data_IF_466400707417
#
_entry.id   IF_466400707417
#
_cell.length_a   1.000
_cell.length_b   1.000
_cell.length_c   1.000
_cell.angle_alpha   90.00
_cell.angle_beta   90.00
_cell.angle_gamma   90.00
#
_symmetry.space_group_name_H-M   'P 1'
#
loop_
_entity.id
_entity.type
_entity.pdbx_description
1 polymer ?
#
# COMPACT_ATOMS: atom_id res chain seq x y z
N UNK A 1 10.21 8.84 -1.45
CA UNK A 1 9.85 8.76 -2.49
C UNK A 1 9.67 7.06 -2.99
N UNK A 2 8.29 6.61 -3.85
CA UNK A 2 8.60 4.45 -4.11
C UNK A 2 8.83 4.58 -5.59
N UNK A 3 9.76 4.04 -6.43
CA UNK A 3 9.74 3.60 -7.48
C UNK A 3 9.28 2.23 -8.17
N UNK A 4 8.47 1.92 -8.49
CA UNK A 4 7.86 0.40 -9.19
C UNK A 4 8.01 0.57 -10.53
N UNK A 5 9.49 -0.27 -11.12
CA UNK A 5 9.42 -0.61 -12.58
C UNK A 5 8.80 -1.99 -12.80
N UNK A 6 7.45 -2.64 -13.42
CA UNK A 6 6.80 -3.47 -13.73
C UNK A 6 6.98 -3.76 -14.91
N UNK A 7 7.31 -5.14 -15.00
CA UNK A 7 7.18 -5.57 -16.35
C UNK A 7 5.80 -6.70 -16.85
N UNK A 8 5.03 -6.52 -17.86
CA UNK A 8 3.98 -7.16 -18.03
C UNK A 8 4.19 -8.31 -18.80
N UNK A 9 4.03 -9.55 -19.25
CA UNK A 9 3.83 -10.67 -20.59
C UNK A 9 3.04 -10.28 -21.09
N UNK A 10 3.40 -10.42 -22.75
CA UNK A 10 2.47 -10.19 -23.64
C UNK A 10 2.15 -11.83 -23.56
N UNK A 11 2.53 -12.73 -23.17
CA UNK A 11 1.59 -14.46 -23.31
C UNK A 11 0.65 -14.33 -21.83
N UNK A 12 -0.28 -14.85 -22.05
CA UNK A 12 -1.40 -15.12 -20.64
C UNK A 12 -1.14 -16.17 -20.31
N UNK A 13 -1.08 -15.99 -18.92
CA UNK A 13 -0.75 -17.20 -18.01
C UNK A 13 -1.89 -17.25 -17.14
N UNK A 14 -2.63 -18.48 -17.06
CA UNK A 14 -4.05 -19.15 -16.68
C UNK A 14 -4.95 -18.32 -17.28
N UNK A 15 -5.18 -18.04 -18.33
CA UNK A 15 -5.98 -17.01 -19.07
C UNK A 15 -5.86 -15.33 -18.78
N UNK A 16 -5.67 -15.19 -17.43
CA UNK A 16 -4.94 -14.20 -17.34
C UNK A 16 -3.50 -13.22 -17.79
N UNK A 17 -3.30 -12.23 -17.56
CA UNK A 17 -1.91 -10.83 -17.62
C UNK A 17 -1.29 -10.83 -16.59
N UNK A 18 0.04 -11.77 -16.71
CA UNK A 18 0.56 -11.52 -15.69
C UNK A 18 1.71 -10.52 -15.71
N UNK A 19 2.20 -9.58 -14.58
CA UNK A 19 3.14 -8.98 -14.71
C UNK A 19 4.00 -9.41 -13.02
N UNK A 20 5.40 -9.02 -13.26
CA UNK A 20 6.27 -8.81 -11.87
C UNK A 20 7.05 -7.32 -11.83
N UNK A 21 7.24 -6.99 -11.07
CA UNK A 21 7.95 -5.66 -10.23
C UNK A 21 8.56 -5.95 -9.11
N UNK A 22 8.99 -4.44 -9.06
CA UNK A 22 10.19 -4.38 -7.52
C UNK A 22 9.84 -2.87 -7.07
N UNK A 23 9.01 -2.88 -6.40
CA UNK A 23 9.53 -1.25 -5.25
C UNK A 23 10.26 -1.16 -4.73
N UNK A 24 11.17 -0.25 -5.05
CA UNK A 24 12.09 0.33 -3.96
C UNK A 24 11.71 1.66 -3.11
N UNK A 25 11.67 1.70 -2.26
CA UNK A 25 11.65 3.12 -1.41
C UNK A 25 13.07 4.00 -1.17
N UNK A 26 13.18 5.46 -1.11
CA UNK A 26 13.85 6.44 -0.58
C UNK A 26 13.18 7.28 -0.03
N UNK A 27 13.87 7.76 0.91
CA UNK A 27 13.07 9.01 1.99
C UNK A 27 13.78 9.08 3.31
N UNK A 28 12.81 10.25 3.22
CA UNK A 28 12.93 10.57 5.33
C UNK A 28 11.92 10.09 5.93
N UNK A 29 13.01 9.84 7.11
CA UNK A 29 12.12 9.10 8.22
C UNK A 29 12.33 10.04 9.68
N UNK A 30 11.40 10.48 10.52
CA UNK A 30 11.91 11.17 11.89
C UNK A 30 10.85 10.81 12.73
N UNK A 31 11.12 10.89 13.97
CA UNK A 31 10.21 10.45 15.37
C UNK A 31 10.79 11.29 16.38
N UNK A 32 10.21 11.87 16.47
CA UNK A 32 10.04 12.52 17.80
C UNK A 32 9.30 12.10 18.99
N UNK A 33 9.89 12.07 19.90
CA UNK A 33 8.84 11.50 21.41
C UNK A 33 9.04 12.49 22.58
N UNK A 34 7.84 13.30 23.25
CA UNK A 34 7.82 13.91 24.15
C UNK A 34 7.16 12.85 25.30
N UNK A 35 8.23 12.87 26.68
CA UNK A 35 7.98 12.05 27.93
C UNK A 35 7.80 13.26 28.88
N UNK A 36 6.90 12.94 29.84
CA UNK A 36 6.72 13.84 31.53
C UNK A 36 7.19 12.70 32.33
N UNK A 37 8.12 13.11 32.95
CA UNK A 37 8.11 12.43 34.30
C UNK A 37 7.82 13.29 35.63
N UNK A 38 7.02 12.37 36.44
CA UNK A 38 6.76 12.65 37.71
C UNK A 38 7.36 11.71 38.84
N UNK A 39 7.87 12.24 39.58
CA UNK A 39 8.64 11.69 40.82
C UNK A 39 7.74 12.30 42.03
N UNK A 40 6.95 11.36 43.07
CA UNK A 40 6.37 12.09 43.74
C UNK A 40 7.12 11.42 45.31
N UNK A 41 7.19 12.16 46.09
CA UNK A 41 7.88 11.97 47.33
C UNK A 41 7.13 12.28 48.22
N UNK A 42 6.12 11.63 49.16
CA UNK A 42 4.85 12.38 49.98
C UNK A 42 4.30 13.38 49.46
N UNK A 43 4.34 14.51 50.28
CA UNK A 43 3.69 15.43 49.34
C UNK A 43 4.82 16.44 48.73
N UNK A 44 5.80 15.57 47.81
CA UNK A 44 6.07 16.80 47.32
C UNK A 44 6.64 15.97 45.51
N UNK A 45 6.19 16.60 44.94
CA UNK A 45 6.04 16.23 43.42
C UNK A 45 7.52 17.07 42.49
N UNK A 46 8.14 16.32 41.75
CA UNK A 46 8.81 16.70 40.80
C UNK A 46 8.60 16.63 39.56
N UNK A 47 8.18 17.27 38.37
CA UNK A 47 8.06 17.06 37.16
C UNK A 47 9.09 17.32 35.70
N UNK A 48 9.08 16.53 35.21
CA UNK A 48 10.76 16.94 34.38
C UNK A 48 10.02 16.29 32.55
N UNK A 49 10.18 16.95 32.36
CA UNK A 49 9.90 16.83 30.69
C UNK A 49 11.76 16.99 29.68
N UNK A 50 11.12 15.64 29.18
CA UNK A 50 12.54 15.38 27.72
C UNK A 50 11.67 15.09 26.37
N UNK A 51 12.51 15.42 25.62
CA UNK A 51 12.17 15.21 24.23
C UNK A 51 13.47 14.19 23.64
N UNK A 52 13.00 12.81 22.81
CA UNK A 52 13.89 12.34 22.38
C UNK A 52 13.65 12.50 20.97
N UNK A 53 14.74 13.24 20.37
CA UNK A 53 14.42 12.86 18.38
C UNK A 53 15.20 12.60 17.84
N UNK A 54 15.37 11.86 16.42
CA UNK A 54 15.83 10.92 15.74
C UNK A 54 15.14 11.13 13.95
N UNK A 55 16.28 11.25 13.25
CA UNK A 55 15.64 11.22 11.77
C UNK A 55 17.09 10.52 10.93
N UNK A 56 16.57 9.54 10.08
CA UNK A 56 17.31 9.01 8.49
C UNK A 56 16.77 9.48 7.68
N UNK A 57 17.67 9.79 6.54
CA UNK A 57 17.40 9.90 4.83
C UNK A 57 17.83 9.15 4.76
N UNK A 58 17.30 8.06 3.66
CA UNK A 58 18.17 6.46 3.18
C UNK A 58 17.46 5.72 2.16
N UNK A 59 17.73 4.52 1.96
CA UNK A 59 16.85 3.59 0.95
C UNK A 59 16.19 2.88 2.20
N UNK A 60 14.86 2.46 1.58
CA UNK A 60 13.80 1.43 2.45
C UNK A 60 14.35 0.19 2.09
N UNK A 61 13.49 -0.88 2.08
CA UNK A 61 13.25 -2.44 1.88
C UNK A 61 13.09 -2.68 0.24
N UNK A 62 12.93 -3.64 -0.77
CA UNK A 62 12.82 -4.08 -1.56
C UNK A 62 11.54 -5.04 -1.56
N UNK A 63 10.38 -4.41 -2.38
CA UNK A 63 9.70 -5.20 -2.40
C UNK A 63 9.16 -5.67 -3.93
N UNK A 64 9.77 -7.31 -4.28
CA UNK A 64 9.64 -7.85 -5.36
C UNK A 64 8.10 -8.43 -5.35
N UNK A 65 7.09 -8.22 -6.14
CA UNK A 65 5.54 -8.98 -6.77
C UNK A 65 5.50 -9.00 -7.64
N UNK A 66 4.87 -10.10 -8.10
CA UNK A 66 4.38 -10.83 -9.00
C UNK A 66 2.08 -10.43 -9.13
N UNK A 67 1.89 -10.06 -9.79
CA UNK A 67 0.39 -9.63 -10.14
C UNK A 67 -0.29 -10.45 -11.12
N UNK A 68 -1.46 -11.02 -11.71
CA UNK A 68 -2.24 -11.93 -12.31
C UNK A 68 -3.69 -11.28 -12.44
N UNK A 69 -4.05 -10.50 -13.37
CA UNK A 69 -5.03 -10.10 -14.06
C UNK A 69 -5.88 -10.71 -14.83
N UNK A 70 -7.04 -10.89 -14.85
CA UNK A 70 -8.29 -11.20 -15.75
C UNK A 70 -9.16 -9.87 -16.23
N UNK A 71 -9.72 -9.90 -16.82
CA UNK A 71 -10.70 -8.37 -17.47
C UNK A 71 -11.98 -9.54 -18.18
N UNK A 72 -13.09 -9.21 -17.75
CA UNK A 72 -14.17 -9.58 -18.13
C UNK A 72 -15.37 -8.36 -18.40
N UNK A 73 -14.26 -7.58 -19.01
CA UNK A 73 -15.80 -6.17 -19.36
C UNK A 73 -15.25 -5.74 -18.60
N UNK A 74 -17.02 -4.50 -17.92
CA UNK A 74 -16.74 -3.98 -16.61
C UNK A 74 -15.95 -4.71 -15.60
N UNK A 75 -15.41 -6.11 -15.40
CA UNK A 75 -15.39 -6.86 -14.18
C UNK A 75 -14.02 -7.10 -14.11
N UNK A 76 -12.77 -6.54 -13.57
CA UNK A 76 -11.42 -6.99 -13.61
C UNK A 76 -11.51 -7.62 -12.17
N UNK A 77 -10.43 -8.99 -12.06
CA UNK A 77 -10.05 -9.03 -11.11
C UNK A 77 -8.53 -9.64 -11.17
N UNK A 78 -7.75 -9.59 -9.95
CA UNK A 78 -6.80 -9.70 -9.54
C UNK A 78 -6.22 -10.57 -8.77
N UNK A 79 -5.09 -11.19 -8.72
CA UNK A 79 -4.60 -12.08 -7.64
C UNK A 79 -3.39 -11.61 -7.59
N UNK A 80 -2.76 -11.25 -6.18
CA UNK A 80 -0.94 -11.00 -6.18
C UNK A 80 -0.12 -11.56 -5.02
N UNK A 81 1.02 -11.27 -5.49
CA UNK A 81 1.82 -12.13 -4.23
C UNK A 81 2.92 -10.93 -3.86
N UNK A 82 3.41 -10.56 -2.46
CA UNK A 82 4.57 -9.48 -2.71
C UNK A 82 5.35 -9.97 -1.58
N UNK A 83 6.78 -9.57 -1.61
CA UNK A 83 7.82 -9.92 -0.55
C UNK A 83 8.40 -8.54 0.16
N UNK A 84 8.56 -8.17 1.49
CA UNK A 84 9.82 -7.54 1.87
C UNK A 84 11.21 -8.53 1.91
N UNK A 85 11.94 -7.79 0.81
CA UNK A 85 13.16 -8.18 1.49
C UNK A 85 14.35 -6.98 2.10
N UNK A 86 14.57 -7.28 3.16
CA UNK A 86 15.10 -6.17 4.22
C UNK A 86 16.34 -5.72 4.34
N UNK A 87 16.84 -5.07 3.08
CA UNK A 87 18.17 -4.52 2.95
C UNK A 87 17.60 -3.22 2.80
N UNK A 88 17.23 -2.54 3.08
CA UNK A 88 16.71 -0.92 3.92
C UNK A 88 17.57 -0.12 5.01
N UNK A 89 17.90 0.71 5.11
CA UNK A 89 18.30 1.37 6.46
C UNK A 89 17.57 1.40 7.80
N UNK A 90 17.90 -0.18 8.35
CA UNK A 90 17.20 -0.56 9.91
C UNK A 90 18.15 -0.54 11.10
N UNK A 91 18.26 0.05 12.09
CA UNK A 91 19.13 -0.34 13.34
C UNK A 91 18.46 -0.13 14.73
N UNK A 92 17.69 -1.40 15.59
CA UNK A 92 17.06 -1.47 16.34
C UNK A 92 17.44 -1.02 17.98
N UNK A 93 18.47 0.16 18.01
CA UNK A 93 18.75 1.19 18.41
C UNK A 93 18.40 2.56 18.15
N UNK A 94 17.42 2.64 17.13
CA UNK A 94 16.91 4.15 16.77
C UNK A 94 15.32 4.39 16.94
N UNK A 95 14.99 5.16 16.78
CA UNK A 95 13.73 5.73 16.42
C UNK A 95 13.05 5.86 15.59
N UNK A 96 13.68 6.31 14.59
CA UNK A 96 13.70 6.56 13.07
C UNK A 96 14.30 5.36 11.77
N UNK A 97 13.59 4.51 11.66
CA UNK A 97 14.41 3.44 10.73
C UNK A 97 13.55 3.93 9.34
N UNK A 98 14.07 3.05 8.16
CA UNK A 98 13.13 3.10 6.86
C UNK A 98 12.87 1.66 6.54
N UNK A 99 14.14 0.78 7.18
CA UNK A 99 13.53 -1.08 6.69
C UNK A 99 13.07 -1.04 7.93
N UNK A 100 12.22 -2.41 8.01
CA UNK A 100 11.54 -3.00 9.02
C UNK A 100 12.46 -3.67 9.80
N UNK A 101 13.41 -4.04 8.95
CA UNK A 101 14.30 -5.06 10.07
C UNK A 101 14.33 -6.46 10.03
N UNK A 102 13.10 -6.98 9.09
CA UNK A 102 12.45 -8.23 9.04
C UNK A 102 12.01 -8.78 7.18
N UNK A 103 12.29 -9.75 7.00
CA UNK A 103 11.40 -10.14 5.72
C UNK A 103 10.10 -10.23 5.99
N UNK A 104 9.07 -9.47 5.00
CA UNK A 104 7.65 -10.16 5.07
C UNK A 104 7.15 -11.01 3.75
N UNK A 105 5.84 -11.74 3.89
CA UNK A 105 5.60 -12.06 2.72
C UNK A 105 4.35 -11.77 2.39
N UNK A 106 3.13 -10.76 1.53
CA UNK A 106 2.05 -10.71 1.30
C UNK A 106 1.30 -11.38 0.08
N UNK A 107 0.31 -11.40 0.22
CA UNK A 107 -0.44 -12.09 -0.54
C UNK A 107 -2.48 -11.87 -0.59
N UNK A 108 -2.73 -11.34 -1.80
CA UNK A 108 -4.49 -11.38 -1.93
C UNK A 108 -4.98 -11.16 -2.93
N UNK A 109 -6.03 -10.26 -3.34
CA UNK A 109 -6.92 -10.58 -4.32
C UNK A 109 -7.47 -8.95 -4.36
N UNK A 110 -7.79 -8.72 -5.67
CA UNK A 110 -8.53 -7.32 -5.97
C UNK A 110 -9.60 -7.71 -6.74
N UNK A 111 -10.44 -6.91 -6.76
CA UNK A 111 -11.87 -6.07 -7.88
C UNK A 111 -11.71 -5.49 -8.04
N UNK A 112 -11.62 -4.80 -9.64
CA UNK A 112 -12.12 -3.57 -10.47
C UNK A 112 -13.71 -3.74 -11.01
N UNK A 113 -14.72 -2.85 -10.89
CA UNK A 113 -15.98 -2.51 -11.51
C UNK A 113 -15.23 -1.36 -11.91
N UNK A 114 -15.85 -1.25 -13.56
CA UNK A 114 -15.70 0.01 -14.35
C UNK A 114 -16.68 -0.12 -15.33
N UNK A 115 -17.59 1.06 -15.47
CA UNK A 115 -18.14 1.42 -16.59
C UNK A 115 -18.14 2.65 -17.40
N UNK A 116 -17.35 2.18 -18.49
CA UNK A 116 -17.04 3.19 -19.45
C UNK A 116 -18.05 4.78 -19.49
N UNK A 117 -19.26 4.45 -20.04
CA UNK A 117 -20.89 4.79 -20.42
C UNK A 117 -20.62 5.45 -19.03
N UNK A 118 -20.83 5.51 -17.90
CA UNK A 118 -21.74 5.97 -16.72
C UNK A 118 -20.35 6.47 -16.26
N UNK A 119 -18.99 6.25 -16.31
CA UNK A 119 -17.56 7.00 -15.73
C UNK A 119 -17.39 6.38 -14.59
N UNK A 120 -18.30 5.29 -13.58
CA UNK A 120 -18.65 4.80 -12.62
C UNK A 120 -17.14 4.00 -12.36
N UNK A 121 -16.80 3.85 -11.30
CA UNK A 121 -15.59 2.53 -10.94
C UNK A 121 -15.46 3.12 -9.85
N UNK A 122 -15.35 1.43 -9.30
CA UNK A 122 -15.01 0.76 -7.69
C UNK A 122 -14.01 -0.26 -7.97
N UNK A 123 -12.80 0.16 -6.92
CA UNK A 123 -11.82 -0.88 -7.07
C UNK A 123 -11.59 -1.41 -5.45
N UNK A 124 -11.08 -2.31 -5.25
CA UNK A 124 -10.73 -2.48 -4.20
C UNK A 124 -9.83 -4.06 -3.98
N UNK A 125 -8.82 -4.01 -3.15
CA UNK A 125 -7.51 -4.71 -3.04
C UNK A 125 -7.80 -5.38 -1.58
N UNK A 126 -7.43 -6.56 -1.07
CA UNK A 126 -7.53 -7.34 0.28
C UNK A 126 -6.43 -8.32 0.26
N UNK A 127 -5.59 -8.24 1.74
CA UNK A 127 -4.55 -9.22 1.51
C UNK A 127 -4.38 -9.32 3.21
N UNK A 128 -3.44 -10.53 2.90
CA UNK A 128 -2.73 -11.30 4.25
C UNK A 128 -1.09 -10.97 4.34
N UNK A 129 -0.49 -10.56 5.10
CA UNK A 129 0.64 -10.15 5.67
C UNK A 129 1.29 -11.14 6.59
N UNK A 130 2.49 -11.81 6.31
CA UNK A 130 3.10 -12.30 7.18
C UNK A 130 4.61 -11.87 7.34
N UNK A 131 4.86 -11.54 8.50
CA UNK A 131 6.00 -11.08 9.36
C UNK A 131 6.67 -12.04 9.24
N UNK A 132 8.03 -12.19 9.24
CA UNK A 132 9.15 -13.17 9.47
C UNK A 132 9.72 -12.09 10.72
N UNK A 133 10.22 -13.10 11.46
CA UNK A 133 10.75 -12.80 12.91
C UNK A 133 12.11 -11.93 12.70
N UNK A 134 12.11 -10.81 13.21
CA UNK A 134 13.41 -9.76 13.27
C UNK A 134 14.42 -10.82 13.83
N UNK A 135 16.17 -11.00 13.99
CA UNK A 135 16.68 -11.31 13.97
C UNK A 135 17.44 -10.60 15.11
N UNK A 136 17.53 -9.19 14.45
CA UNK A 136 17.92 -8.82 15.64
C UNK A 136 16.79 -8.49 17.39
N UNK A 137 16.05 -8.27 17.37
CA UNK A 137 15.22 -7.79 18.65
C UNK A 137 14.39 -9.11 18.87
N UNK A 138 14.29 -10.36 18.08
CA UNK A 138 14.27 -11.67 18.65
C UNK A 138 12.39 -11.33 18.38
N UNK A 139 11.75 -10.65 18.23
CA UNK A 139 10.82 -10.42 18.16
C UNK A 139 9.76 -10.66 16.72
N UNK A 140 8.99 -10.96 16.79
CA UNK A 140 7.92 -11.22 15.16
C UNK A 140 6.36 -10.52 15.08
N UNK A 141 6.26 -9.70 14.39
CA UNK A 141 4.71 -8.89 14.29
C UNK A 141 4.06 -10.05 14.13
N UNK A 142 2.47 -9.79 14.62
CA UNK A 142 1.44 -11.04 13.71
C UNK A 142 1.22 -10.45 12.64
N UNK A 143 0.19 -11.17 12.12
CA UNK A 143 -0.31 -12.03 10.78
C UNK A 143 -1.18 -10.59 10.68
N UNK A 144 -0.93 -9.75 9.49
CA UNK A 144 -1.78 -8.41 9.23
C UNK A 144 -2.67 -8.54 7.98
N UNK A 145 -4.30 -7.99 8.62
CA UNK A 145 -5.07 -7.82 7.49
C UNK A 145 -4.96 -6.85 6.37
N UNK A 146 -5.69 -6.28 5.77
CA UNK A 146 -5.62 -4.99 4.87
C UNK A 146 -6.36 -4.68 3.91
N UNK A 147 -7.19 -4.04 3.55
CA UNK A 147 -8.02 -3.32 2.24
C UNK A 147 -7.68 -2.55 2.18
N UNK A 148 -7.39 -1.86 0.79
CA UNK A 148 -7.41 -0.74 -0.19
C UNK A 148 -8.95 -0.68 -0.61
N UNK A 149 -9.55 0.59 -0.71
CA UNK A 149 -10.64 0.52 -1.90
C UNK A 149 -10.36 1.99 -2.48
N UNK A 150 -11.30 2.20 -3.45
CA UNK A 150 -11.44 3.23 -4.16
C UNK A 150 -13.07 3.76 -4.99
N UNK A 151 -13.49 4.84 -4.98
CA UNK A 151 -14.90 4.80 -5.10
C UNK A 151 -14.44 5.94 -6.30
N UNK A 152 -14.69 6.19 -7.39
CA UNK A 152 -14.19 7.42 -8.61
C UNK A 152 -15.73 7.64 -9.41
N UNK A 153 -15.31 9.03 -9.82
CA UNK A 153 -16.36 9.22 -10.60
C UNK A 153 -15.25 9.63 -12.31
N UNK A 154 -15.60 9.34 -13.08
CA UNK A 154 -14.51 9.93 -14.18
C UNK A 154 -15.55 11.07 -14.98
N UNK A 155 -15.38 12.64 -14.72
CA UNK A 155 -15.81 13.70 -15.85
C UNK A 155 -15.72 14.16 -16.74
N UNK A 156 -14.76 13.05 -17.36
CA UNK A 156 -14.24 13.04 -18.45
C UNK A 156 -13.47 12.04 -18.87
N UNK A 157 -12.99 11.85 -20.12
CA UNK A 157 -12.12 10.40 -20.33
C UNK A 157 -10.75 10.33 -19.55
N UNK A 158 -10.36 11.56 -19.26
CA UNK A 158 -9.21 12.09 -18.35
C UNK A 158 -9.30 12.38 -17.49
N UNK A 159 -9.79 13.11 -16.93
CA UNK A 159 -10.09 13.47 -15.12
C UNK A 159 -11.27 12.66 -14.13
N UNK A 160 -10.84 12.01 -13.40
CA UNK A 160 -11.97 11.41 -12.22
C UNK A 160 -11.39 12.11 -10.88
N UNK A 161 -13.07 12.18 -10.35
CA UNK A 161 -12.82 12.36 -8.65
C UNK A 161 -13.21 11.58 -8.15
N UNK A 162 -12.85 10.87 -7.27
CA UNK A 162 -13.58 10.28 -5.43
C UNK A 162 -12.93 10.38 -4.37
N UNK A 163 -13.13 9.03 -3.51
CA UNK A 163 -12.78 8.96 -2.57
C UNK A 163 -12.23 7.69 -2.37
N UNK A 164 -11.30 7.31 -1.51
CA UNK A 164 -10.19 6.39 -1.32
C UNK A 164 -10.40 5.97 0.37
N UNK A 165 -10.32 4.56 0.34
CA UNK A 165 -9.83 4.60 1.80
C UNK A 165 -9.05 3.29 1.89
N UNK A 166 -8.56 2.66 3.13
CA UNK A 166 -7.80 1.73 3.91
C UNK A 166 -7.85 1.49 5.06
N UNK A 167 -8.60 0.29 5.48
CA UNK A 167 -8.12 -0.23 6.59
C UNK A 167 -7.30 -1.33 6.96
N UNK A 168 -6.27 -1.62 7.98
CA UNK A 168 -5.12 -2.24 8.51
C UNK A 168 -5.44 -2.82 9.42
N UNK A 169 -5.59 -4.23 10.21
CA UNK A 169 -6.09 -4.74 11.41
C UNK A 169 -4.77 -5.71 11.40
N UNK A 170 -3.87 -6.02 12.31
CA UNK A 170 -3.12 -7.27 12.86
C UNK A 170 -4.23 -7.85 13.37
N UNK A 171 -4.38 -9.36 12.88
CA UNK A 171 -5.40 -9.66 13.58
C UNK A 171 -4.68 -11.39 14.03
N UNK A 172 -3.42 -11.39 14.68
CA UNK A 172 -2.82 -12.56 15.15
C UNK A 172 -1.81 -11.62 16.21
N UNK A 173 -1.81 -11.80 17.71
CA UNK A 173 -0.87 -11.80 18.48
C UNK A 173 0.61 -11.69 17.99
N UNK A 174 1.48 -10.72 18.88
CA UNK A 174 2.95 -10.38 17.86
C UNK A 174 3.51 -11.62 19.32
N UNK A 175 4.86 -11.90 18.60
CA UNK A 175 5.61 -13.25 19.64
C UNK A 175 6.79 -12.73 19.80
N UNK A 176 7.71 -13.97 20.77
CA UNK A 176 8.94 -13.12 20.52
C UNK A 176 9.64 -12.95 22.12
N UNK A 177 10.54 -11.86 21.89
CA UNK A 177 10.92 -11.73 23.69
C UNK A 177 9.91 -10.76 23.73
N UNK A 178 9.61 -10.25 24.83
CA UNK A 178 8.88 -9.69 25.35
C UNK A 178 7.64 -9.16 24.83
N UNK A 179 6.52 -9.32 25.34
CA UNK A 179 5.43 -8.48 25.28
C UNK A 179 4.83 -8.31 26.43
N UNK A 180 6.11 -7.30 26.92
CA UNK A 180 5.73 -7.37 28.65
C UNK A 180 4.18 -6.09 28.81
N UNK A 181 3.90 -5.62 27.44
CA UNK A 181 2.58 -4.83 27.41
C UNK A 181 1.16 -5.79 26.36
N UNK A 182 1.34 -7.27 26.15
CA UNK A 182 0.70 -7.79 25.32
C UNK A 182 1.34 -7.76 23.95
N UNK A 183 0.14 -8.09 23.09
CA UNK A 183 0.32 -8.38 21.58
C UNK A 183 -0.23 -7.64 20.88
N UNK A 184 -0.13 -6.54 21.08
CA UNK A 184 0.17 -5.34 20.43
C UNK A 184 -0.97 -5.83 19.02
N UNK A 185 -2.14 -5.53 19.15
CA UNK A 185 -2.79 -5.83 17.65
C UNK A 185 -3.12 -4.39 17.33
N UNK A 186 -2.58 -4.08 16.08
CA UNK A 186 -2.48 -2.88 15.72
C UNK A 186 -3.59 -3.05 14.25
N UNK A 187 -4.34 -1.53 14.68
CA UNK A 187 -5.51 -1.43 13.85
C UNK A 187 -5.02 0.29 13.51
N UNK A 188 -5.75 0.92 11.79
CA UNK A 188 -5.79 2.18 11.49
C UNK A 188 -6.55 2.15 10.51
N UNK A 189 -8.06 3.33 10.21
CA UNK A 189 -8.97 3.44 9.10
C UNK A 189 -8.33 4.66 9.04
N UNK A 190 -8.25 4.45 7.38
CA UNK A 190 -8.09 5.93 6.56
C UNK A 190 -9.23 6.24 5.33
N UNK A 191 -9.25 7.22 5.51
CA UNK A 191 -10.31 7.86 4.36
C UNK A 191 -10.05 9.04 3.58
N UNK A 192 -10.24 9.76 2.46
CA UNK A 192 -9.80 10.82 2.09
C UNK A 192 -10.45 10.54 0.35
N UNK A 193 -10.17 12.37 -0.53
CA UNK A 193 -10.58 12.01 -1.53
C UNK A 193 -9.09 12.03 -2.68
N UNK A 194 -9.99 11.60 -3.56
CA UNK A 194 -8.80 11.51 -4.83
C UNK A 194 -9.19 12.31 -5.93
N UNK A 195 -8.07 12.71 -6.91
CA UNK A 195 -8.18 13.44 -7.87
C UNK A 195 -7.02 12.74 -9.18
N UNK A 196 -7.65 12.37 -10.10
CA UNK A 196 -6.41 11.40 -11.50
C UNK A 196 -6.54 12.12 -12.80
N UNK A 197 -5.66 12.19 -13.08
CA UNK A 197 -5.65 12.68 -14.59
C UNK A 197 -4.79 11.54 -15.44
N UNK A 198 -5.67 11.30 -16.61
CA UNK A 198 -4.98 10.48 -17.95
C UNK A 198 -4.62 11.46 -19.24
N UNK A 199 -3.42 11.11 -19.43
CA UNK A 199 -3.06 11.74 -20.78
C UNK A 199 -1.92 10.98 -21.61
N UNK A 200 -2.07 11.11 -22.83
CA UNK A 200 -0.96 10.65 -23.66
C UNK A 200 0.49 11.04 -23.17
N UNK A 201 1.52 10.20 -23.60
CA UNK A 201 2.53 10.57 -23.92
C UNK A 201 3.17 9.58 -25.15
N UNK A 202 3.03 10.69 -26.18
CA UNK A 202 3.35 9.68 -27.29
C UNK A 202 2.41 8.63 -27.27
N UNK A 203 3.07 7.22 -27.88
CA UNK A 203 2.56 6.07 -27.94
C UNK A 203 2.47 5.26 -26.12
N UNK A 204 2.21 6.16 -25.61
CA UNK A 204 2.20 5.67 -23.80
C UNK A 204 0.60 6.15 -22.85
N UNK A 205 0.64 5.79 -22.15
CA UNK A 205 -0.53 6.25 -21.59
C UNK A 205 0.16 6.29 -19.77
N UNK A 206 0.23 8.08 -19.20
CA UNK A 206 0.06 8.82 -18.21
C UNK A 206 -0.93 8.48 -17.74
N UNK A 207 -0.67 8.30 -16.40
CA UNK A 207 -1.44 8.65 -15.32
C UNK A 207 -1.07 9.58 -13.85
N UNK A 208 -1.51 10.41 -13.38
CA UNK A 208 -1.25 11.09 -12.14
C UNK A 208 -2.51 10.74 -11.30
N UNK A 209 -2.27 10.90 -10.16
CA UNK A 209 -3.29 11.03 -9.07
C UNK A 209 -2.74 11.55 -7.49
N UNK A 210 -3.65 12.10 -7.46
CA UNK A 210 -3.73 12.80 -5.86
C UNK A 210 -4.76 12.45 -5.30
N UNK A 211 -4.01 11.61 -3.57
CA UNK A 211 -5.21 11.29 -2.81
C UNK A 211 -4.51 11.55 -1.32
N UNK A 212 -5.27 11.89 -0.83
CA UNK A 212 -5.05 12.28 0.60
C UNK A 212 -5.61 11.62 1.57
N UNK A 213 -5.27 11.37 2.82
CA UNK A 213 -6.33 10.13 3.87
C UNK A 213 -6.31 10.85 5.12
N UNK A 214 -7.52 10.96 5.85
CA UNK A 214 -7.37 11.30 7.55
C UNK A 214 -7.49 10.05 7.92
N UNK A 215 -6.43 9.19 8.91
CA UNK A 215 -6.51 8.49 10.06
C UNK A 215 -7.65 8.23 10.60
N UNK A 216 -7.81 7.54 11.45
CA UNK A 216 -8.98 7.63 12.82
C UNK A 216 -8.72 6.19 13.20
N UNK A 217 -9.68 5.74 14.17
CA UNK A 217 -9.48 4.44 14.97
C UNK A 217 -8.36 3.43 14.83
N UNK A 218 -7.21 4.56 15.52
CA UNK A 218 -5.92 3.73 15.95
C UNK A 218 -6.06 2.95 16.99
N UNK A 219 -5.52 1.99 16.98
CA UNK A 219 -4.92 1.27 18.09
C UNK A 219 -4.08 0.76 18.30
N UNK A 220 -2.73 0.77 18.97
CA UNK A 220 -1.35 0.80 19.20
C UNK A 220 -0.60 1.01 18.37
N UNK A 221 -0.99 1.70 17.94
CA UNK A 221 -0.56 2.53 16.78
C UNK A 221 -0.15 4.41 16.47
N UNK A 222 0.27 5.00 16.25
CA UNK A 222 0.06 6.36 15.72
C UNK A 222 -1.48 6.75 14.48
N UNK A 223 -2.03 7.61 14.61
CA UNK A 223 -2.76 7.87 13.85
C UNK A 223 -2.46 9.51 13.38
N UNK A 224 -2.73 9.59 12.27
CA UNK A 224 -1.94 11.07 11.27
C UNK A 224 -3.27 11.60 10.09
N UNK A 225 -2.37 11.63 8.95
CA UNK A 225 -2.58 12.25 7.94
C UNK A 225 -1.40 12.04 7.05
N UNK A 226 -1.97 11.56 5.45
CA UNK A 226 -1.06 11.10 4.68
C UNK A 226 -1.37 11.96 3.26
N UNK A 227 -0.68 11.90 2.16
CA UNK A 227 -0.81 12.32 1.39
C UNK A 227 0.32 11.56 -0.03
N UNK A 228 -0.45 11.19 -1.31
CA UNK A 228 0.14 10.40 -2.35
C UNK A 228 0.27 10.91 -3.43
N UNK A 229 0.93 11.57 -4.25
CA UNK A 229 1.47 11.94 -5.55
C UNK A 229 1.53 10.91 -5.97
N UNK A 230 0.96 10.08 -7.27
CA UNK A 230 1.33 8.90 -8.16
C UNK A 230 1.35 9.66 -9.88
N UNK A 231 2.71 8.95 -10.09
CA UNK A 231 2.78 9.12 -11.53
C UNK A 231 3.02 7.87 -11.75
N UNK A 232 2.51 7.48 -13.04
CA UNK A 232 2.68 6.79 -14.10
C UNK A 232 2.43 7.05 -15.49
N UNK A 233 3.40 5.94 -15.98
CA UNK A 233 3.27 6.02 -17.88
C UNK A 233 3.53 4.36 -18.08
N UNK A 234 2.99 4.06 -18.52
CA UNK A 234 2.34 2.57 -19.49
C UNK A 234 2.24 2.23 -21.16
N UNK A 235 3.18 1.54 -21.47
CA UNK A 235 2.97 0.99 -22.59
C UNK A 235 1.09 1.32 -23.13
N UNK A 236 0.21 1.64 -24.17
CA UNK A 236 -0.94 1.56 -24.69
C UNK A 236 -0.98 0.18 -24.66
N UNK A 237 -2.47 -0.22 -24.46
CA UNK A 237 -2.68 -1.44 -24.66
C UNK A 237 -2.86 -2.10 -25.99
N UNK A 238 -2.22 -2.79 -26.47
CA UNK A 238 -2.79 -3.42 -27.68
C UNK A 238 -4.03 -3.10 -28.35
N UNK A 239 -4.43 -2.59 -29.39
CA UNK A 239 -6.24 -2.53 -29.62
C UNK A 239 -6.75 -3.58 -30.15
N UNK A 240 -7.57 -4.43 -29.26
CA UNK A 240 -8.48 -5.47 -29.16
C UNK A 240 -8.77 -5.55 -30.68
N UNK A 241 -7.73 -6.77 -31.05
CA UNK A 241 -8.91 -6.81 -32.36
C UNK A 241 -9.57 -7.72 -32.24
N UNK A 242 -10.77 -7.45 -31.80
CA UNK A 242 -12.10 -7.91 -32.16
C UNK A 242 -12.08 -8.42 -33.97
N UNK A 243 -12.17 -9.90 -34.04
CA UNK A 243 -12.31 -10.21 -35.28
C UNK A 243 -13.82 -10.05 -35.61
N UNK A 244 -14.03 -9.13 -36.41
CA UNK A 244 -15.21 -9.21 -37.21
C UNK A 244 -16.28 -10.19 -37.46
N UNK A 245 -17.40 -10.01 -36.48
CA UNK A 245 -18.01 -11.30 -35.98
C UNK A 245 -19.01 -11.17 -37.82
N UNK A 246 -18.58 -12.48 -38.33
CA UNK A 246 -19.12 -12.78 -39.22
C UNK A 246 -19.90 -13.12 -39.75
N UNK A 247 -21.54 -12.18 -40.09
CA UNK A 247 -22.93 -12.27 -40.08
C UNK A 247 -22.67 -13.20 -41.29
N UNK A 248 -23.64 -14.29 -40.82
CA UNK A 248 -23.50 -15.56 -41.85
C UNK A 248 -25.33 -15.34 -42.52
N UNK A 249 -25.22 -14.20 -43.71
CA UNK A 249 -26.06 -14.05 -44.57
C UNK A 249 -26.63 -15.43 -44.82
N UNK A 250 -27.66 -16.43 -44.40
CA UNK A 250 -28.63 -16.76 -44.89
C UNK A 250 -29.54 -16.53 -46.01
N UNK A 251 -29.18 -17.27 -47.42
CA UNK A 251 -30.20 -17.18 -48.18
C UNK A 251 -31.57 -17.79 -48.26
#
# INVERSE_FOLDING_TARGET
MLLNPTYTFATPVLGGQLAIGMTGLFGRSSADLNGTLTTALGPFAVTRMGTIGDSITSVGDLYPQATLKWNTGAHNFMTYVMGDIPVGAYDPTRLANLGIGHAAIDGGGGYTYFNPQTGHEFSAVAGLTYNFKNQDTQYQNGIDFHIDWGASQFLSKQIFVGLVGYAYQQITDDFGQHPVLGGFRSRVIGVGPQIGYLFPVGDMHGYLNLKGYGEFDAANRPAGWNTWLTFSISPMAPASTVAPTRRLVTK
#
